data_IF_832236555361
#
_entry.id   IF_832236555361
#
_cell.length_a   1.000
_cell.length_b   1.000
_cell.length_c   1.000
_cell.angle_alpha   90.00
_cell.angle_beta   90.00
_cell.angle_gamma   90.00
#
_symmetry.space_group_name_H-M   'P 1'
#
loop_
_entity.id
_entity.type
_entity.pdbx_description
1 polymer ?
#
# COMPACT_ATOMS: atom_id res chain seq x y z
N UNK A 1 -10.78 -47.05 54.48
CA UNK A 1 -9.94 -47.21 52.88
C UNK A 1 -10.36 -46.45 51.76
N UNK A 2 -11.87 -45.70 51.27
CA UNK A 2 -12.11 -45.49 50.35
C UNK A 2 -11.68 -43.67 50.14
N UNK A 3 -11.50 -43.21 50.69
CA UNK A 3 -10.96 -41.76 50.19
C UNK A 3 -9.56 -41.72 49.63
N UNK A 4 -8.58 -42.81 50.09
CA UNK A 4 -7.09 -42.90 48.94
C UNK A 4 -7.53 -42.95 47.54
N UNK A 5 -8.35 -44.24 47.16
CA UNK A 5 -8.66 -44.49 46.29
C UNK A 5 -9.31 -43.02 45.14
N UNK A 6 -9.75 -42.45 45.96
CA UNK A 6 -10.85 -41.29 45.47
C UNK A 6 -9.62 -39.89 44.71
N UNK A 7 -8.63 -39.56 46.30
CA UNK A 7 -7.55 -38.97 45.54
C UNK A 7 -6.73 -39.53 44.79
N UNK A 8 -6.49 -40.83 44.18
CA UNK A 8 -4.97 -41.46 42.83
C UNK A 8 -5.84 -41.39 42.11
N UNK A 9 -7.62 -41.58 41.92
CA UNK A 9 -8.21 -41.03 40.84
C UNK A 9 -8.51 -39.45 40.38
N UNK A 10 -8.14 -39.00 41.09
CA UNK A 10 -7.77 -37.42 40.68
C UNK A 10 -6.75 -36.86 40.48
N UNK A 11 -5.91 -37.29 41.41
CA UNK A 11 -4.36 -37.51 40.48
C UNK A 11 -3.90 -37.87 39.66
N UNK A 12 -4.85 -39.05 39.14
CA UNK A 12 -4.28 -39.44 37.61
C UNK A 12 -5.45 -39.01 36.55
N UNK A 13 -6.43 -38.30 36.95
CA UNK A 13 -7.02 -37.52 36.08
C UNK A 13 -5.84 -36.19 35.96
N UNK A 14 -5.51 -35.53 36.68
CA UNK A 14 -4.79 -34.49 36.65
C UNK A 14 -3.21 -34.58 35.56
N UNK A 15 -3.13 -36.24 36.13
CA UNK A 15 -1.46 -36.28 35.41
C UNK A 15 -2.18 -36.23 33.71
N UNK A 16 -3.38 -36.81 33.79
CA UNK A 16 -3.61 -37.11 32.51
C UNK A 16 -3.83 -36.05 31.11
N UNK A 17 -4.19 -34.80 31.96
CA UNK A 17 -4.75 -33.86 31.35
C UNK A 17 -3.47 -33.35 30.89
N UNK A 18 -2.07 -33.45 31.84
CA UNK A 18 -1.09 -32.32 31.26
C UNK A 18 -0.16 -33.20 30.22
N UNK A 19 -0.63 -34.54 29.97
CA UNK A 19 0.29 -34.70 28.73
C UNK A 19 -0.48 -34.52 27.44
N UNK A 20 -1.67 -33.89 27.36
CA UNK A 20 -1.79 -33.70 26.33
C UNK A 20 -1.48 -32.37 25.82
N UNK A 21 -0.68 -31.46 26.46
CA UNK A 21 -0.27 -30.11 26.07
C UNK A 21 1.07 -30.58 25.92
N UNK A 22 1.60 -31.49 25.82
CA UNK A 22 3.33 -31.75 25.67
C UNK A 22 3.78 -31.90 24.45
N UNK A 23 3.12 -32.20 23.51
CA UNK A 23 3.22 -32.41 21.47
C UNK A 23 3.22 -31.87 20.38
N UNK A 24 2.93 -30.63 20.76
CA UNK A 24 2.51 -29.72 19.90
C UNK A 24 3.98 -29.42 19.18
N UNK A 25 4.29 -29.92 18.19
CA UNK A 25 5.79 -29.03 17.63
C UNK A 25 5.76 -27.77 16.58
N UNK A 26 6.57 -26.85 16.85
CA UNK A 26 6.84 -25.66 16.18
C UNK A 26 6.02 -25.95 15.11
N UNK A 27 5.27 -25.43 14.43
CA UNK A 27 4.63 -25.08 13.20
C UNK A 27 6.11 -24.34 11.77
N UNK A 28 7.00 -25.14 12.00
CA UNK A 28 8.04 -24.35 11.32
C UNK A 28 7.89 -24.22 9.90
N UNK A 29 7.26 -25.33 9.40
CA UNK A 29 7.21 -24.98 7.87
C UNK A 29 6.30 -24.04 7.32
N UNK A 30 4.92 -24.22 8.32
CA UNK A 30 4.17 -23.02 8.04
C UNK A 30 4.34 -21.87 8.28
N UNK A 31 5.45 -21.32 9.00
CA UNK A 31 6.15 -20.46 9.12
C UNK A 31 7.03 -20.05 7.89
N UNK A 32 7.94 -20.90 7.13
CA UNK A 32 8.05 -20.87 6.09
C UNK A 32 8.07 -20.31 5.14
N UNK A 33 6.71 -20.86 4.79
CA UNK A 33 5.59 -21.03 3.68
C UNK A 33 5.06 -19.88 3.82
N UNK A 34 4.73 -18.97 4.92
CA UNK A 34 4.15 -18.11 5.44
C UNK A 34 5.31 -16.63 5.13
N UNK A 35 6.59 -16.50 5.36
CA UNK A 35 7.66 -15.69 4.98
C UNK A 35 7.83 -15.91 3.28
N UNK A 36 7.77 -16.91 2.99
CA UNK A 36 7.93 -17.22 1.50
C UNK A 36 6.59 -16.50 0.61
N UNK A 37 5.79 -16.81 0.78
CA UNK A 37 4.37 -15.89 0.57
C UNK A 37 4.77 -14.43 0.70
N UNK A 38 5.05 -13.69 1.62
CA UNK A 38 4.78 -12.86 1.90
C UNK A 38 5.80 -12.01 1.42
N UNK A 39 7.36 -12.67 1.02
CA UNK A 39 8.02 -12.13 -0.13
C UNK A 39 8.06 -12.03 -1.25
N UNK A 40 7.43 -13.65 -2.13
CA UNK A 40 6.95 -13.39 -2.91
C UNK A 40 6.21 -12.20 -3.45
N UNK A 41 4.93 -12.27 -2.84
CA UNK A 41 3.71 -10.45 -2.84
C UNK A 41 4.54 -9.52 -2.88
N UNK A 42 5.39 -9.65 -2.43
CA UNK A 42 6.91 -8.27 -2.38
C UNK A 42 7.35 -7.84 -3.29
N UNK A 43 7.89 -9.50 -3.67
CA UNK A 43 8.29 -8.95 -5.39
C UNK A 43 7.29 -8.84 -6.36
N UNK A 44 5.63 -8.86 -5.95
CA UNK A 44 4.84 -8.74 -7.16
C UNK A 44 4.35 -7.29 -6.97
N UNK A 45 5.10 -6.42 -5.77
CA UNK A 45 4.85 -5.07 -5.93
C UNK A 45 3.34 -5.02 -5.12
N UNK A 46 3.15 -5.80 -4.26
CA UNK A 46 1.63 -5.55 -3.63
C UNK A 46 1.65 -4.39 -2.60
N UNK A 47 2.98 -4.34 -1.74
CA UNK A 47 2.60 -3.11 -0.91
C UNK A 47 2.56 -2.06 -1.81
N UNK A 48 2.37 -2.10 -2.99
CA UNK A 48 2.15 -0.64 -3.77
C UNK A 48 0.90 -0.89 -4.11
N UNK A 49 0.27 -1.91 -4.78
CA UNK A 49 -1.30 -1.90 -5.31
C UNK A 49 -2.37 -2.83 -4.78
N UNK A 50 -1.81 -3.57 -3.58
CA UNK A 50 -2.98 -4.43 -3.23
C UNK A 50 -2.46 -4.21 -1.46
N UNK A 51 -2.40 -3.00 -1.04
CA UNK A 51 -1.18 -2.15 -0.01
C UNK A 51 -2.39 -3.21 1.48
N UNK A 52 -3.79 -2.64 1.88
CA UNK A 52 -4.58 -3.27 2.91
C UNK A 52 -4.62 -4.85 2.95
N UNK A 53 -4.38 -5.87 2.25
CA UNK A 53 -4.89 -7.11 2.04
C UNK A 53 -2.68 -7.42 1.94
N UNK A 54 -1.80 -6.83 1.86
CA UNK A 54 -0.55 -6.92 1.92
C UNK A 54 0.38 -6.57 3.91
N UNK A 55 -0.66 -5.30 4.05
CA UNK A 55 -0.35 -5.14 5.25
C UNK A 55 -0.73 -6.04 6.67
N UNK A 56 -2.25 -6.83 5.83
CA UNK A 56 -2.45 -7.81 6.86
C UNK A 56 -1.92 -9.14 6.91
N UNK A 57 -1.49 -9.10 5.63
CA UNK A 57 -0.86 -10.52 5.44
C UNK A 57 0.40 -10.40 6.45
N UNK A 58 1.60 -9.46 6.50
CA UNK A 58 2.43 -9.12 7.45
C UNK A 58 2.25 -9.42 9.01
N UNK A 59 0.86 -8.71 8.77
CA UNK A 59 0.44 -8.60 11.01
C UNK A 59 -0.05 -9.86 11.57
N UNK A 60 -0.17 -10.42 10.24
CA UNK A 60 -0.43 -11.98 10.54
C UNK A 60 0.64 -13.10 10.72
N UNK A 61 1.57 -12.70 10.10
CA UNK A 61 2.87 -13.29 9.91
C UNK A 61 3.54 -12.79 11.01
N UNK A 62 3.59 -11.32 11.51
CA UNK A 62 3.97 -11.18 13.19
C UNK A 62 3.59 -11.99 14.40
N UNK A 63 2.06 -12.12 13.85
CA UNK A 63 1.40 -12.60 14.88
C UNK A 63 1.75 -14.26 15.53
N UNK A 64 1.69 -15.06 14.19
CA UNK A 64 2.25 -16.09 14.37
C UNK A 64 3.91 -16.45 14.79
N UNK A 65 5.00 -15.21 14.59
CA UNK A 65 5.99 -15.40 15.56
C UNK A 65 6.08 -14.80 16.61
N UNK A 66 5.67 -14.11 16.83
CA UNK A 66 5.03 -14.15 18.37
C UNK A 66 4.05 -14.97 19.13
N UNK A 67 3.66 -15.95 18.75
CA UNK A 67 2.75 -17.09 19.20
C UNK A 67 3.60 -18.43 19.41
N UNK A 68 4.40 -18.48 18.14
CA UNK A 68 5.36 -19.71 18.29
C UNK A 68 6.74 -18.91 19.84
N UNK A 69 6.74 -17.70 19.80
CA UNK A 69 7.59 -17.32 21.05
C UNK A 69 6.83 -17.67 22.46
N UNK A 70 5.92 -17.78 22.25
CA UNK A 70 4.90 -18.00 23.56
C UNK A 70 4.56 -19.09 23.72
N UNK A 71 5.02 -20.47 22.81
CA UNK A 71 4.56 -21.63 22.70
C UNK A 71 3.36 -22.07 22.33
N UNK A 72 2.28 -21.34 21.66
CA UNK A 72 1.53 -21.32 21.44
C UNK A 72 1.45 -21.64 19.93
N UNK A 73 1.84 -22.96 19.81
CA UNK A 73 1.92 -23.51 18.13
C UNK A 73 0.65 -23.83 17.83
N UNK A 74 -0.39 -24.08 18.13
CA UNK A 74 -1.99 -24.21 17.67
C UNK A 74 -2.05 -22.95 17.00
N UNK A 75 -2.35 -21.51 17.77
CA UNK A 75 -2.72 -20.63 17.39
C UNK A 75 -1.75 -19.52 16.32
N UNK A 76 -0.17 -19.65 16.28
CA UNK A 76 1.00 -19.96 15.73
C UNK A 76 0.71 -20.33 13.81
N UNK A 77 0.50 -21.78 14.24
CA UNK A 77 -0.11 -22.37 12.77
C UNK A 77 -1.18 -21.63 12.09
N UNK A 78 -2.48 -21.22 12.59
CA UNK A 78 -3.14 -20.26 12.26
C UNK A 78 -2.90 -19.21 11.57
N UNK A 79 -2.80 -18.17 12.31
CA UNK A 79 -1.54 -17.41 11.92
C UNK A 79 -0.65 -17.74 10.65
N UNK A 80 0.12 -17.83 10.79
CA UNK A 80 0.87 -18.81 9.47
C UNK A 80 0.11 -18.84 8.56
N UNK A 81 -1.15 -19.94 8.43
CA UNK A 81 -1.64 -20.28 7.03
C UNK A 81 -2.35 -18.73 6.65
N UNK A 82 -3.00 -18.00 7.59
CA UNK A 82 -3.82 -16.59 7.50
C UNK A 82 -2.83 -16.00 6.73
N UNK A 83 -1.29 -15.85 6.87
CA UNK A 83 -0.64 -15.06 6.46
C UNK A 83 -0.19 -15.59 4.80
N UNK A 84 -0.11 -16.70 4.61
CA UNK A 84 0.18 -17.31 3.76
C UNK A 84 -0.94 -17.19 2.73
N UNK A 85 -2.06 -17.11 3.17
CA UNK A 85 -3.12 -16.72 2.46
C UNK A 85 -3.62 -15.56 1.81
N UNK A 86 -2.94 -15.05 2.76
CA UNK A 86 -3.38 -13.05 2.59
C UNK A 86 -2.62 -12.83 1.37
N UNK A 87 -1.10 -13.20 1.76
CA UNK A 87 -0.14 -12.90 0.95
C UNK A 87 0.04 -13.15 -0.61
N UNK A 88 -0.59 -14.71 -0.78
CA UNK A 88 -0.78 -15.55 -2.19
C UNK A 88 -1.93 -14.15 -2.88
N UNK A 89 -2.93 -13.91 -2.01
CA UNK A 89 -4.34 -12.96 -2.51
C UNK A 89 -3.80 -11.97 -2.85
N UNK A 90 -3.02 -11.14 -2.49
CA UNK A 90 -2.22 -9.77 -2.64
C UNK A 90 -1.39 -9.82 -4.14
N UNK A 91 -0.20 -11.11 -3.94
CA UNK A 91 0.22 -11.00 -5.25
C UNK A 91 -0.35 -11.21 -6.61
N UNK A 92 -1.71 -12.33 -6.38
CA UNK A 92 -2.33 -12.44 -7.48
C UNK A 92 -3.12 -10.75 -8.03
N UNK A 93 -3.39 -10.51 -7.21
CA UNK A 93 -4.13 -9.05 -7.31
C UNK A 93 -3.23 -7.57 -7.70
N UNK A 94 -2.16 -8.03 -7.39
CA UNK A 94 -1.50 -6.83 -7.46
C UNK A 94 -1.03 -6.50 -9.32
N UNK A 95 -0.47 -7.68 -10.27
CA UNK A 95 -0.87 -7.32 -11.36
C UNK A 95 -1.97 -6.67 -12.29
N UNK A 96 -3.11 -7.46 -11.79
CA UNK A 96 -4.52 -6.58 -12.35
C UNK A 96 -4.33 -5.14 -11.72
N UNK A 97 -4.34 -4.84 -10.33
CA UNK A 97 -4.50 -3.51 -9.74
C UNK A 97 -3.22 -2.54 -10.44
N UNK A 98 -1.94 -2.97 -11.22
CA UNK A 98 -1.13 -2.05 -11.49
C UNK A 98 -1.65 -1.88 -12.84
N UNK A 99 -2.18 -2.78 -13.48
CA UNK A 99 -2.69 -2.84 -15.09
C UNK A 99 -3.93 -1.33 -15.04
N UNK A 100 -5.02 -2.01 -14.02
CA UNK A 100 -5.57 -0.50 -14.12
C UNK A 100 -5.27 0.45 -13.79
N UNK A 101 -4.31 0.64 -12.50
CA UNK A 101 -3.95 2.09 -12.60
C UNK A 101 -2.83 2.75 -13.45
N UNK A 102 -2.23 2.10 -14.48
CA UNK A 102 -1.88 2.45 -15.79
C UNK A 102 -3.07 2.87 -16.34
N UNK A 103 -3.66 1.99 -16.96
CA UNK A 103 -5.13 2.66 -17.92
C UNK A 103 -5.77 3.58 -17.33
N UNK A 104 -6.04 4.19 -15.91
CA UNK A 104 -6.80 5.33 -15.48
C UNK A 104 -5.82 6.47 -15.31
N UNK A 105 -4.08 5.91 -15.31
CA UNK A 105 -2.94 7.29 -15.67
C UNK A 105 -3.24 7.36 -17.11
N UNK A 106 -3.13 6.61 -17.81
CA UNK A 106 -3.05 6.89 -19.33
C UNK A 106 -4.33 7.96 -19.57
N UNK A 107 -5.53 7.49 -19.33
CA UNK A 107 -6.89 8.18 -19.31
C UNK A 107 -6.71 9.63 -18.67
N UNK A 108 -5.82 9.72 -17.67
CA UNK A 108 -5.89 10.92 -17.24
C UNK A 108 -5.25 11.89 -18.32
N UNK A 109 -4.03 11.51 -18.11
CA UNK A 109 -2.71 12.24 -18.71
C UNK A 109 -3.18 13.62 -19.79
N UNK A 110 -4.18 13.26 -21.46
CA UNK A 110 -4.35 14.51 -21.79
C UNK A 110 -5.22 15.70 -21.24
N UNK A 111 -6.30 14.52 -20.32
CA UNK A 111 -6.98 15.67 -19.43
C UNK A 111 -5.94 17.05 -18.95
N UNK A 112 -5.50 16.53 -17.93
CA UNK A 112 -4.24 16.80 -17.02
C UNK A 112 -3.27 17.83 -18.52
N UNK A 113 -2.87 17.42 -18.95
CA UNK A 113 -1.99 18.22 -20.42
C UNK A 113 -2.61 19.06 -20.45
N UNK A 114 -4.08 19.16 -21.35
CA UNK A 114 -4.89 20.39 -21.63
C UNK A 114 -4.98 21.63 -20.46
N UNK A 115 -5.67 20.76 -18.78
CA UNK A 115 -5.64 21.71 -17.68
C UNK A 115 -3.98 22.61 -17.54
N UNK A 116 -2.90 22.18 -18.28
CA UNK A 116 -1.55 23.17 -18.00
C UNK A 116 -1.79 24.28 -19.44
N UNK A 117 -2.10 23.44 -20.33
CA UNK A 117 -2.06 24.76 -21.25
C UNK A 117 -3.33 25.75 -21.00
N UNK A 118 -4.38 25.39 -20.38
CA UNK A 118 -5.14 26.57 -20.00
C UNK A 118 -4.38 27.17 -19.03
N UNK A 119 -3.70 26.80 -18.17
CA UNK A 119 -3.39 27.41 -17.05
C UNK A 119 -2.18 28.28 -17.73
N UNK A 120 -1.14 27.71 -18.76
CA UNK A 120 -0.55 28.80 -19.19
C UNK A 120 -1.02 30.37 -19.84
N UNK A 121 -2.54 29.89 -20.55
CA UNK A 121 -3.47 30.96 -21.54
C UNK A 121 -3.46 31.98 -20.38
N UNK A 122 -4.05 31.07 -19.02
CA UNK A 122 -4.74 32.29 -18.04
C UNK A 122 -3.67 32.74 -17.35
N UNK A 123 -2.46 32.27 -17.34
CA UNK A 123 -1.59 33.14 -16.79
C UNK A 123 -1.07 34.49 -17.43
N UNK A 124 -0.34 34.07 -19.02
CA UNK A 124 -0.12 35.19 -19.67
C UNK A 124 -1.15 36.22 -20.23
N UNK A 125 -2.60 35.74 -19.95
CA UNK A 125 -3.35 36.80 -19.73
C UNK A 125 -3.05 38.06 -18.19
N UNK A 126 -3.28 37.07 -16.93
CA UNK A 126 -2.94 37.65 -15.96
C UNK A 126 -1.53 38.56 -15.60
N UNK A 127 -0.60 38.05 -16.49
CA UNK A 127 0.49 39.05 -17.07
C UNK A 127 0.64 40.20 -17.53
N UNK A 128 -0.42 40.02 -18.71
CA UNK A 128 -0.26 41.30 -19.39
C UNK A 128 -1.66 42.56 -18.80
N UNK A 129 -2.66 41.64 -17.91
CA UNK A 129 -3.58 42.43 -17.14
C UNK A 129 -2.51 43.19 -15.73
N UNK A 130 -1.62 42.72 -15.71
CA UNK A 130 -0.57 43.08 -14.37
C UNK A 130 -1.11 42.88 -13.07
N UNK A 131 -1.80 41.71 -13.93
CA UNK A 131 -2.75 40.96 -12.12
C UNK A 131 -1.51 40.41 -11.20
N UNK A 132 -0.70 40.06 -11.61
CA UNK A 132 0.11 38.75 -10.14
C UNK A 132 1.56 39.75 -9.79
N UNK A 133 1.97 39.60 -8.48
CA UNK A 133 2.92 40.28 -8.17
C UNK A 133 4.49 40.10 -8.75
N UNK A 134 4.61 38.87 -9.49
CA UNK A 134 6.25 38.51 -9.68
C UNK A 134 5.46 37.71 -11.10
N UNK A 135 6.15 38.32 -12.13
CA UNK A 135 5.93 37.48 -13.44
C UNK A 135 6.97 35.96 -13.24
N UNK A 136 8.34 36.56 -13.19
CA UNK A 136 8.77 35.63 -12.74
C UNK A 136 8.73 33.98 -11.94
N UNK A 137 8.21 34.47 -10.68
CA UNK A 137 7.65 33.03 -9.69
C UNK A 137 6.23 32.04 -10.62
N UNK A 138 5.25 33.36 -11.16
CA UNK A 138 4.61 32.58 -11.87
C UNK A 138 5.24 31.81 -12.90
N UNK A 139 6.09 32.20 -13.52
CA UNK A 139 6.91 31.53 -14.91
C UNK A 139 7.59 30.05 -14.80
N UNK A 140 7.89 30.38 -13.29
CA UNK A 140 8.88 29.34 -12.81
C UNK A 140 7.79 27.77 -12.57
N UNK A 141 6.88 28.46 -11.53
CA UNK A 141 5.74 27.76 -11.21
C UNK A 141 5.48 27.13 -12.17
N UNK A 142 4.71 27.32 -13.15
CA UNK A 142 4.02 27.09 -14.48
C UNK A 142 5.79 25.99 -15.03
N UNK A 143 6.72 26.29 -14.83
CA UNK A 143 8.10 25.43 -15.67
C UNK A 143 8.32 24.33 -14.62
N UNK A 144 8.17 24.27 -13.35
CA UNK A 144 8.03 23.16 -12.79
C UNK A 144 6.83 22.01 -12.96
N UNK A 145 5.34 22.70 -13.04
CA UNK A 145 4.60 22.04 -13.34
C UNK A 145 4.86 21.10 -15.05
N UNK A 146 5.50 21.93 -15.87
CA UNK A 146 5.96 20.86 -17.10
C UNK A 146 6.89 19.93 -16.81
N UNK A 147 7.92 20.38 -16.22
CA UNK A 147 8.70 19.13 -15.70
C UNK A 147 8.61 18.13 -15.41
N UNK A 148 7.35 18.48 -14.19
CA UNK A 148 6.86 17.44 -13.27
C UNK A 148 5.89 16.45 -14.41
N UNK A 149 5.22 17.22 -15.51
CA UNK A 149 4.27 16.37 -16.43
C UNK A 149 5.72 15.47 -17.07
N UNK A 150 6.56 15.94 -17.40
CA UNK A 150 7.60 15.25 -18.38
C UNK A 150 8.06 13.81 -17.38
N UNK A 151 8.22 13.94 -16.40
CA UNK A 151 8.88 12.98 -14.97
C UNK A 151 7.56 12.28 -15.12
N UNK A 152 6.54 12.28 -15.03
CA UNK A 152 5.15 11.67 -15.09
C UNK A 152 5.62 10.73 -16.78
N UNK A 153 5.59 11.15 -17.31
CA UNK A 153 6.01 10.26 -18.93
C UNK A 153 7.20 9.14 -18.99
N UNK A 154 8.49 9.71 -18.30
CA UNK A 154 9.48 9.34 -17.81
C UNK A 154 8.73 7.58 -17.06
N UNK A 155 8.35 8.17 -15.88
CA UNK A 155 8.12 7.65 -14.83
C UNK A 155 7.06 6.27 -15.58
N UNK A 156 5.77 6.47 -16.09
CA UNK A 156 5.23 5.50 -17.08
C UNK A 156 6.06 4.41 -17.65
N UNK A 157 6.96 4.88 -18.42
CA UNK A 157 8.02 4.49 -19.73
C UNK A 157 8.75 3.25 -18.83
N UNK A 158 9.19 3.86 -18.04
CA UNK A 158 10.19 2.81 -16.79
C UNK A 158 9.41 1.72 -16.34
N UNK A 159 8.05 1.91 -16.05
CA UNK A 159 7.52 1.30 -15.51
C UNK A 159 6.98 1.03 -14.14
N UNK A 160 7.25 2.43 -13.33
CA UNK A 160 6.63 3.25 -12.37
C UNK A 160 5.63 3.62 -12.42
N UNK A 161 4.14 3.12 -12.49
CA UNK A 161 3.10 3.28 -12.84
C UNK A 161 2.26 4.08 -11.31
N UNK A 162 2.30 3.30 -10.15
CA UNK A 162 2.14 4.32 -8.75
C UNK A 162 2.62 5.33 -8.80
N UNK A 163 4.39 5.69 -8.88
CA UNK A 163 4.65 7.04 -8.76
C UNK A 163 4.27 7.93 -9.74
N UNK A 164 4.13 7.47 -10.78
CA UNK A 164 3.63 8.48 -11.95
C UNK A 164 2.08 8.84 -11.86
N UNK A 165 1.40 7.41 -11.60
CA UNK A 165 0.42 7.93 -10.81
C UNK A 165 -0.31 9.13 -9.36
N UNK A 166 0.22 9.08 -8.72
CA UNK A 166 0.67 9.80 -7.45
C UNK A 166 0.97 11.31 -7.55
N UNK A 167 2.47 11.71 -9.23
CA UNK A 167 2.86 12.77 -9.41
C UNK A 167 1.78 13.30 -10.21
N UNK A 168 1.33 12.78 -10.94
CA UNK A 168 -0.14 13.09 -12.39
C UNK A 168 -0.96 13.70 -11.67
N UNK A 169 -1.43 13.13 -10.16
CA UNK A 169 -2.43 13.50 -9.49
C UNK A 169 -2.22 14.88 -8.24
N UNK A 170 -1.28 14.83 -8.16
CA UNK A 170 -0.57 16.26 -7.47
C UNK A 170 -0.22 17.22 -8.74
N UNK A 171 0.08 17.33 -9.44
CA UNK A 171 0.72 18.03 -10.92
C UNK A 171 -1.14 18.53 -10.83
N UNK A 172 -2.13 17.91 -11.53
CA UNK A 172 -3.58 18.12 -11.80
C UNK A 172 -4.53 19.03 -10.94
N UNK A 173 -3.83 18.49 -9.37
CA UNK A 173 -4.56 19.75 -8.18
C UNK A 173 -3.67 20.82 -8.14
N UNK A 174 -2.32 20.90 -8.22
CA UNK A 174 -1.80 21.83 -8.62
C UNK A 174 -1.93 22.96 -9.50
N UNK A 175 -2.40 22.39 -10.86
CA UNK A 175 -2.81 23.05 -11.78
C UNK A 175 -4.09 23.95 -11.78
N UNK A 176 -5.03 22.80 -10.91
CA UNK A 176 -6.26 23.59 -11.07
C UNK A 176 -6.36 24.70 -10.38
N UNK A 177 -5.87 24.83 -9.12
CA UNK A 177 -5.24 25.78 -7.85
C UNK A 177 -4.78 26.59 -8.02
N UNK A 178 -3.70 26.56 -9.16
CA UNK A 178 -2.62 27.70 -9.57
C UNK A 178 -3.99 28.25 -10.70
N UNK A 179 -4.79 27.60 -11.41
CA UNK A 179 -5.44 28.31 -12.60
C UNK A 179 -6.81 29.75 -11.65
N UNK A 180 -7.25 28.60 -10.92
CA UNK A 180 -8.01 29.66 -10.34
C UNK A 180 -7.76 30.59 -9.44
N UNK A 181 -7.05 30.50 -8.69
CA UNK A 181 -6.35 31.55 -8.52
C UNK A 181 -6.15 33.16 -9.56
N UNK A 182 -5.31 32.13 -10.40
CA UNK A 182 -5.16 33.63 -11.26
C UNK A 182 -6.28 34.06 -11.75
N UNK A 183 -7.58 33.00 -12.50
CA UNK A 183 -8.63 33.71 -12.38
C UNK A 183 -9.73 34.87 -11.63
N UNK A 184 -9.46 34.42 -9.97
CA UNK A 184 -9.69 35.44 -9.47
C UNK A 184 -8.50 36.78 -9.31
N UNK A 185 -7.66 36.77 -9.04
CA UNK A 185 -7.05 37.90 -9.85
C UNK A 185 -7.43 38.26 -10.92
N UNK A 186 -7.45 38.16 -11.88
CA UNK A 186 -7.74 38.55 -13.46
C UNK A 186 -9.66 39.63 -12.80
N UNK A 187 -10.33 38.43 -12.12
CA UNK A 187 -11.90 39.19 -12.53
C UNK A 187 -11.75 40.34 -11.41
N UNK A 188 -10.50 40.51 -10.51
CA UNK A 188 -10.52 41.99 -9.50
C UNK A 188 -10.33 43.26 -9.99
#
# INVERSE_FOLDING_TARGET
MKPVVWVMRLAMCVFALSVIFACAKPPTQEIADAEKAVSDAKLKEADLYVEDIFTKAQESMKKATEMVAAKKYAEAKTAALDAAKMAAQAAALSDQNKQKMKEELEAMLPGVQKALDELKSVAATAIKKKAVASKDELQSAIGKLELDMTAVKEQLQEGKIRQAFDLLKSLSAQAASQKQSLTDAIGQ
#
